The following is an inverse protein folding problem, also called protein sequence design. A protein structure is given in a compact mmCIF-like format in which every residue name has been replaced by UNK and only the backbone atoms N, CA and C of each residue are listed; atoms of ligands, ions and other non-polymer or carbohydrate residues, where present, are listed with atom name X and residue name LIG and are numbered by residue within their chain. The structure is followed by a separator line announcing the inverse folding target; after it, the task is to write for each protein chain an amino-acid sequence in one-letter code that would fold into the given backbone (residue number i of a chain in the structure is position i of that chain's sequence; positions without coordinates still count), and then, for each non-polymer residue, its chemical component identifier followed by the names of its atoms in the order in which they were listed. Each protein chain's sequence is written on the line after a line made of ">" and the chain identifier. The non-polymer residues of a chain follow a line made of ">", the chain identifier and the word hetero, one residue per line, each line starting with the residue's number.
data_IF_422645622355
#
_entry.id   IF_422645622355
#
_cell.length_a   1.000
_cell.length_b   1.000
_cell.length_c   1.000
_cell.angle_alpha   90.00
_cell.angle_beta   90.00
_cell.angle_gamma   90.00
#
_symmetry.space_group_name_H-M   'P 1'
#
loop_
_entity.id
_entity.type
_entity.pdbx_description
1 polymer ?
#
# COMPACT_ATOMS: atom_id res chain seq x y z
N UNK A 1 9.22 -12.88 17.65
CA UNK A 1 9.95 -11.87 17.11
C UNK A 1 9.30 -11.75 15.74
N UNK A 2 8.45 -10.33 15.71
CA UNK A 2 7.77 -10.11 14.51
C UNK A 2 7.90 -8.87 14.37
N UNK A 3 8.72 -7.64 13.35
CA UNK A 3 9.00 -6.82 13.64
C UNK A 3 7.81 -6.42 12.39
N UNK A 4 7.17 -5.50 13.25
CA UNK A 4 6.08 -4.62 12.75
C UNK A 4 6.56 -3.34 12.24
N UNK A 5 7.14 -3.49 11.01
CA UNK A 5 7.57 -1.55 10.70
C UNK A 5 6.48 -0.89 10.66
N UNK A 6 6.90 -0.69 11.50
CA UNK A 6 5.77 0.65 11.71
C UNK A 6 5.61 1.95 10.88
N UNK A 7 6.55 2.13 10.03
CA UNK A 7 6.84 3.31 9.21
C UNK A 7 5.65 3.42 8.14
N UNK A 8 4.90 5.20 8.24
CA UNK A 8 3.93 5.41 7.49
C UNK A 8 4.21 5.21 6.13
N UNK A 9 3.66 4.36 5.37
CA UNK A 9 3.99 4.64 3.89
C UNK A 9 3.84 6.00 3.28
N UNK A 10 5.44 5.82 2.60
CA UNK A 10 5.66 7.23 1.42
C UNK A 10 4.94 7.23 0.03
N UNK A 11 4.76 8.25 -0.30
CA UNK A 11 4.50 8.51 -1.92
C UNK A 11 5.02 7.56 -2.61
N UNK A 12 6.64 7.69 -2.83
CA UNK A 12 7.15 6.83 -3.22
C UNK A 12 6.91 5.08 -3.46
N UNK A 13 6.50 4.72 -2.21
CA UNK A 13 6.17 3.49 -2.22
C UNK A 13 5.12 2.94 -3.02
N UNK A 14 4.25 4.08 -3.56
CA UNK A 14 3.30 3.78 -4.42
C UNK A 14 3.32 3.89 -6.09
N UNK A 15 2.60 2.99 -6.93
CA UNK A 15 1.57 2.05 -6.56
C UNK A 15 1.93 0.76 -5.68
N UNK A 16 1.39 -0.03 -4.60
CA UNK A 16 1.16 -0.81 -4.09
C UNK A 16 0.83 -2.44 -5.09
N UNK A 17 1.45 -3.18 -4.98
CA UNK A 17 0.79 -4.61 -5.86
C UNK A 17 0.69 -5.80 -4.64
N UNK A 18 -0.24 -6.62 -5.04
CA UNK A 18 -0.24 -7.84 -4.36
C UNK A 18 0.46 -8.90 -5.13
N UNK A 19 1.00 -9.68 -4.01
CA UNK A 19 1.43 -11.30 -3.90
C UNK A 19 0.83 -12.22 -3.35
N UNK A 20 -0.11 -12.65 -4.03
CA UNK A 20 -0.95 -13.63 -2.92
C UNK A 20 -1.78 -13.01 -2.34
N UNK A 21 -1.37 -12.93 -0.93
CA UNK A 21 -2.23 -12.47 0.46
C UNK A 21 -1.34 -11.41 1.22
N UNK A 22 -0.18 -11.24 0.06
CA UNK A 22 1.11 -9.99 0.46
C UNK A 22 0.47 -8.54 0.37
N UNK A 23 0.94 -7.97 0.73
CA UNK A 23 0.74 -6.22 0.17
C UNK A 23 2.33 -6.11 0.20
N UNK A 24 3.01 -5.88 -1.03
CA UNK A 24 3.92 -5.63 -1.30
C UNK A 24 4.18 -3.84 -2.27
N UNK A 25 5.82 -3.00 -1.81
CA UNK A 25 5.70 -2.12 -2.57
C UNK A 25 6.36 -2.55 -4.02
N UNK A 26 6.38 -1.43 -4.99
CA UNK A 26 7.11 -1.87 -6.52
C UNK A 26 8.66 -2.71 -6.47
N UNK A 27 9.13 -2.15 -5.03
CA UNK A 27 10.44 -2.85 -4.76
C UNK A 27 10.60 -4.12 -4.34
N UNK A 28 8.92 -4.91 -4.33
CA UNK A 28 8.78 -6.46 -3.90
C UNK A 28 9.25 -6.56 -2.24
N UNK A 29 9.16 -5.22 -1.49
CA UNK A 29 9.30 -5.52 -0.14
C UNK A 29 7.83 -5.47 -0.04
N UNK A 30 7.30 -6.64 1.38
CA UNK A 30 6.14 -6.75 1.71
C UNK A 30 6.20 -5.84 2.79
N UNK A 31 4.82 -4.67 2.86
CA UNK A 31 3.89 -3.82 3.97
C UNK A 31 3.71 -4.68 4.66
N UNK A 32 2.68 -5.62 4.25
CA UNK A 32 1.04 -5.72 4.74
C UNK A 32 0.71 -7.42 4.13
N UNK A 33 0.31 -8.19 5.26
CA UNK A 33 -0.18 -9.08 4.74
C UNK A 33 -1.85 -9.19 5.10
N UNK A 34 -2.50 -9.71 4.21
CA UNK A 34 -4.09 -9.68 4.63
C UNK A 34 -4.16 -10.97 4.68
N UNK A 35 -5.64 -11.06 5.62
CA UNK A 35 -6.17 -12.40 6.02
C UNK A 35 -6.44 -13.26 4.60
N UNK A 36 -6.83 -13.18 3.52
CA UNK A 36 -7.34 -13.37 2.52
C UNK A 36 -6.51 -12.81 1.02
N UNK A 37 -6.65 -13.57 -0.08
CA UNK A 37 -6.05 -12.83 -1.87
C UNK A 37 -6.75 -11.64 -1.85
N UNK A 38 -8.45 -11.67 -1.46
CA UNK A 38 -9.62 -10.70 -2.52
C UNK A 38 -9.02 -9.66 -1.48
N UNK A 39 -8.88 -9.59 -0.49
CA UNK A 39 -8.60 -8.76 1.14
C UNK A 39 -7.71 -7.46 0.50
N UNK A 40 -6.51 -8.57 0.19
CA UNK A 40 -5.49 -7.79 -0.29
C UNK A 40 -5.27 -7.19 -1.29
N UNK A 41 -5.48 -8.06 -2.51
CA UNK A 41 -6.47 -7.07 -3.81
C UNK A 41 -7.25 -5.66 -3.64
N UNK A 42 -8.42 -5.77 -2.55
CA UNK A 42 -9.14 -4.54 -1.86
C UNK A 42 -8.34 -3.52 -1.18
N UNK A 43 -7.67 -3.72 -0.27
CA UNK A 43 -6.41 -3.11 0.39
C UNK A 43 -6.02 -2.23 -0.57
N UNK A 44 -4.86 -3.20 -1.53
CA UNK A 44 -3.58 -2.42 -2.26
C UNK A 44 -4.47 -1.46 -3.09
N UNK A 45 -5.83 -2.05 -4.23
CA UNK A 45 -6.79 -1.07 -4.61
C UNK A 45 -7.22 0.13 -3.63
N UNK A 46 -6.99 0.48 -2.79
CA UNK A 46 -8.04 1.61 -2.08
C UNK A 46 -6.54 1.86 -1.37
N UNK A 47 -5.29 1.56 -1.34
CA UNK A 47 -4.43 2.58 -1.01
C UNK A 47 -3.99 3.14 -2.48
N UNK A 48 -3.54 2.85 -2.96
CA UNK A 48 -3.35 3.17 -4.65
C UNK A 48 -4.73 4.37 -4.51
N UNK A 49 -5.58 4.29 -4.83
CA UNK A 49 -6.27 4.80 -5.24
C UNK A 49 -6.80 6.35 -4.44
N UNK A 50 -6.46 6.02 -2.88
CA UNK A 50 -6.05 7.08 -1.84
C UNK A 50 -4.66 8.17 -1.99
N UNK A 51 -3.85 7.43 -2.30
CA UNK A 51 -2.72 7.93 -2.77
C UNK A 51 -2.64 9.17 -4.16
N UNK A 52 -3.43 8.35 -4.97
CA UNK A 52 -3.60 9.16 -6.34
C UNK A 52 -4.86 10.43 -6.42
N UNK A 53 -5.40 10.44 -5.25
CA UNK A 53 -6.45 11.40 -4.63
C UNK A 53 -5.77 12.29 -3.80
N UNK A 54 -4.36 12.13 -3.19
CA UNK A 54 -3.53 12.85 -2.18
C UNK A 54 -3.04 13.74 -3.21
N UNK A 55 -2.68 13.29 -4.42
CA UNK A 55 -1.83 13.99 -5.36
C UNK A 55 -2.27 15.31 -5.87
N UNK A 56 -4.00 15.01 -5.84
CA UNK A 56 -5.00 16.17 -6.65
C UNK A 56 -4.72 16.89 -5.59
N UNK A 57 -4.92 16.59 -3.71
CA UNK A 57 -4.87 17.86 -3.08
C UNK A 57 -3.95 18.86 -2.45
N UNK A 58 -2.69 18.94 -3.51
CA UNK A 58 -1.47 19.82 -3.54
C UNK A 58 -2.04 21.18 -4.73
N UNK A 59 -2.98 20.99 -4.72
CA UNK A 59 -3.76 22.27 -5.86
C UNK A 59 -4.35 23.12 -4.62
N UNK A 60 -4.59 23.18 -3.55
CA UNK A 60 -5.05 23.95 -2.83
C UNK A 60 -4.38 24.63 -1.38
N UNK A 61 -2.96 24.36 -1.83
CA UNK A 61 -2.24 25.35 -0.93
C UNK A 61 -1.36 26.64 -1.52
#
# INVERSE_FOLDING_TARGET
>A
MSSDSKSPLKPDDFPVDVEGQKITKQDGIPIADAENPALAVEIADRLNEVEASREEDRWSA
#
